data_IF_129175994988
#
_entry.id   IF_129175994988
#
_cell.length_a   1.000
_cell.length_b   1.000
_cell.length_c   1.000
_cell.angle_alpha   90.00
_cell.angle_beta   90.00
_cell.angle_gamma   90.00
#
_symmetry.space_group_name_H-M   'P 1'
#
loop_
_entity.id
_entity.type
_entity.pdbx_description
1 polymer ?
#
# COMPACT_ATOMS: atom_id res chain seq x y z
N UNK A 1 -15.30 7.33 8.58
CA UNK A 1 -13.68 7.34 9.38
C UNK A 1 -13.43 7.98 10.18
N UNK A 2 -13.34 8.13 11.28
CA UNK A 2 -12.66 9.03 12.11
C UNK A 2 -11.56 9.71 11.83
N UNK A 3 -11.70 10.96 11.41
CA UNK A 3 -10.29 11.81 10.53
C UNK A 3 -9.74 11.92 9.47
N UNK A 4 -10.53 11.55 8.50
CA UNK A 4 -10.56 11.54 6.88
C UNK A 4 -11.61 12.25 6.58
N UNK A 5 -10.71 13.93 6.05
CA UNK A 5 -11.54 14.45 4.87
C UNK A 5 -11.77 14.35 3.80
N UNK A 6 -13.15 14.98 3.37
CA UNK A 6 -13.27 14.93 1.18
C UNK A 6 -12.03 15.10 0.94
N UNK A 7 -11.32 15.84 1.25
CA UNK A 7 -9.68 16.53 0.52
C UNK A 7 -8.81 14.93 0.47
N UNK A 8 -8.57 14.55 1.49
CA UNK A 8 -7.55 13.22 1.86
C UNK A 8 -8.20 12.22 0.92
N UNK A 9 -9.38 11.69 0.78
CA UNK A 9 -10.31 10.59 -0.06
C UNK A 9 -10.17 11.38 -1.46
N UNK A 10 -10.46 12.47 -2.07
CA UNK A 10 -9.45 12.96 -3.26
C UNK A 10 -7.94 12.84 -3.57
N UNK A 11 -7.41 13.46 -3.07
CA UNK A 11 -5.97 12.99 -2.84
C UNK A 11 -5.62 11.71 -3.26
N UNK A 12 -5.82 10.54 -2.33
CA UNK A 12 -5.95 9.21 -2.30
C UNK A 12 -6.31 8.72 -3.51
N UNK A 13 -7.29 8.96 -3.87
CA UNK A 13 -7.67 8.87 -5.44
C UNK A 13 -6.91 9.04 -6.58
N UNK A 14 -6.52 10.46 -6.24
CA UNK A 14 -5.64 10.90 -7.71
C UNK A 14 -4.45 9.99 -7.14
N UNK A 15 -3.94 9.87 -6.53
CA UNK A 15 -2.38 9.31 -6.24
C UNK A 15 -2.60 8.28 -7.22
N UNK A 16 -4.04 7.05 -6.20
CA UNK A 16 -3.93 5.70 -7.58
C UNK A 16 -4.05 5.68 -8.61
N UNK A 17 -4.53 7.29 -9.10
CA UNK A 17 -5.32 7.30 -10.83
C UNK A 17 -3.75 7.25 -11.64
N UNK A 18 -2.87 8.53 -11.45
CA UNK A 18 -1.92 8.87 -11.34
C UNK A 18 -0.10 7.52 -11.64
N UNK A 19 -0.69 6.64 -10.31
CA UNK A 19 -0.10 5.55 -10.40
C UNK A 19 -0.23 4.29 -11.37
N UNK A 20 -1.30 4.35 -11.53
CA UNK A 20 -1.80 3.43 -12.50
C UNK A 20 -1.63 3.96 -14.11
N UNK A 21 -1.85 5.47 -14.51
CA UNK A 21 -1.70 6.11 -16.05
C UNK A 21 -0.12 6.19 -15.97
N UNK A 22 1.33 5.86 -14.92
CA UNK A 22 2.17 5.75 -15.12
C UNK A 22 2.89 4.24 -15.45
N UNK A 23 1.69 3.05 -14.38
CA UNK A 23 2.36 2.10 -15.43
C UNK A 23 1.85 1.52 -16.52
N UNK A 24 0.80 2.12 -16.95
CA UNK A 24 0.52 2.02 -18.25
C UNK A 24 1.27 2.58 -19.47
N UNK A 25 2.23 3.88 -19.62
CA UNK A 25 2.66 4.94 -20.00
C UNK A 25 4.08 4.12 -20.06
N UNK A 26 4.55 3.63 -19.14
CA UNK A 26 6.04 3.46 -18.95
C UNK A 26 6.24 2.30 -19.01
N UNK A 27 5.61 1.14 -18.45
CA UNK A 27 5.84 -0.29 -18.04
C UNK A 27 5.21 -1.26 -19.46
N UNK A 28 3.78 -0.92 -19.53
CA UNK A 28 2.78 -1.56 -20.60
C UNK A 28 3.32 -1.24 -22.50
N UNK A 29 4.21 0.33 -22.51
CA UNK A 29 4.75 0.91 -23.45
C UNK A 29 3.34 1.32 -24.77
N UNK A 30 1.80 1.41 -23.90
CA UNK A 30 0.66 2.50 -24.40
C UNK A 30 1.43 3.85 -24.75
N UNK A 31 1.62 3.91 -26.21
CA UNK A 31 2.01 5.38 -26.36
C UNK A 31 1.21 6.20 -26.69
N UNK A 32 1.26 7.55 -27.39
CA UNK A 32 0.00 8.16 -27.64
C UNK A 32 -0.54 8.16 -28.52
N UNK A 33 -0.16 7.25 -29.46
CA UNK A 33 -1.14 6.71 -30.47
C UNK A 33 -2.41 5.84 -29.74
N UNK A 34 -2.13 5.38 -28.55
CA UNK A 34 -3.13 4.36 -27.95
C UNK A 34 -3.97 5.00 -27.40
N UNK A 35 -4.16 6.61 -26.98
CA UNK A 35 -4.23 7.33 -25.99
C UNK A 35 -5.58 7.13 -26.34
N UNK A 36 -6.22 7.17 -27.52
CA UNK A 36 -7.83 7.01 -28.00
C UNK A 36 -8.04 5.80 -27.66
N UNK A 37 -7.62 4.47 -26.77
CA UNK A 37 -7.76 3.40 -26.65
C UNK A 37 -7.52 3.67 -24.97
N UNK A 38 -6.87 3.99 -24.05
CA UNK A 38 -6.56 4.57 -23.11
C UNK A 38 -8.11 4.81 -22.12
N UNK A 39 -8.40 4.15 -21.38
CA UNK A 39 -9.93 4.49 -20.41
C UNK A 39 -9.44 5.86 -19.83
N UNK A 40 -11.03 6.74 -19.74
CA UNK A 40 -11.32 7.93 -19.48
C UNK A 40 -10.57 7.99 -17.97
N UNK A 41 -9.63 8.82 -17.88
CA UNK A 41 -9.21 9.15 -16.60
C UNK A 41 -9.91 8.28 -15.23
N UNK A 42 -10.91 9.04 -14.91
CA UNK A 42 -11.78 8.20 -13.51
C UNK A 42 -11.73 6.62 -13.52
N UNK A 43 -11.66 6.28 -14.55
CA UNK A 43 -11.52 4.87 -14.53
C UNK A 43 -10.60 3.91 -13.91
N UNK A 44 -9.31 4.78 -14.37
CA UNK A 44 -8.36 4.08 -13.54
C UNK A 44 -8.36 4.00 -11.67
N UNK A 45 -9.29 4.92 -11.25
CA UNK A 45 -9.45 4.47 -9.47
C UNK A 45 -9.97 3.40 -9.65
N UNK A 46 -10.86 2.56 -10.70
CA UNK A 46 -11.71 1.57 -10.30
C UNK A 46 -10.81 0.33 -11.14
N UNK A 47 -9.97 0.82 -12.43
CA UNK A 47 -9.31 -0.67 -12.83
C UNK A 47 -8.24 -1.88 -12.14
N UNK A 48 -8.29 -2.50 -13.09
CA UNK A 48 -7.12 -3.44 -12.63
C UNK A 48 -6.01 -3.43 -13.05
N UNK A 49 -5.30 -1.87 -13.31
CA UNK A 49 -3.54 -2.24 -13.58
C UNK A 49 -3.04 -2.20 -12.33
N UNK A 50 -2.34 -3.36 -12.49
CA UNK A 50 -0.31 -3.79 -11.35
C UNK A 50 0.25 -3.96 -12.54
N UNK A 51 1.68 -3.37 -11.49
CA UNK A 51 2.88 -3.92 -12.57
C UNK A 51 3.47 -4.66 -11.22
N UNK A 52 4.24 -5.81 -11.21
CA UNK A 52 4.42 -7.05 -10.31
C UNK A 52 6.39 -7.33 -10.64
N UNK A 53 6.57 -5.95 -11.38
CA UNK A 53 8.36 -5.93 -11.39
C UNK A 53 8.74 -5.90 -10.26
N UNK A 54 10.26 -5.72 -10.36
CA UNK A 54 11.16 -5.83 -9.51
C UNK A 54 10.99 -4.76 -8.47
N UNK A 55 11.51 -3.54 -9.46
CA UNK A 55 11.05 -2.01 -8.53
C UNK A 55 9.78 -2.23 -7.70
N UNK A 56 8.52 -2.56 -8.16
CA UNK A 56 7.08 -2.40 -7.88
C UNK A 56 7.02 -3.46 -6.46
N UNK A 57 7.88 -4.22 -6.63
CA UNK A 57 7.80 -5.23 -5.72
C UNK A 57 9.46 -5.01 -4.54
N UNK A 58 9.89 -3.86 -5.13
CA UNK A 58 11.16 -3.72 -3.90
C UNK A 58 11.01 -4.38 -2.82
N UNK A 59 10.28 -3.79 -1.37
CA UNK A 59 10.12 -4.16 -0.19
C UNK A 59 10.17 -5.60 0.30
N UNK A 60 9.43 -6.47 -1.09
CA UNK A 60 9.05 -7.50 -0.94
C UNK A 60 10.26 -8.48 -1.21
N UNK A 61 11.21 -8.65 -1.98
CA UNK A 61 11.91 -8.67 -2.72
C UNK A 61 13.68 -8.14 -2.11
N UNK A 62 13.29 -7.53 -1.33
CA UNK A 62 14.44 -7.33 -0.02
C UNK A 62 14.24 -7.55 1.22
N UNK A 63 13.07 -8.20 1.78
CA UNK A 63 12.72 -8.48 2.82
C UNK A 63 12.22 -7.25 3.48
N UNK A 64 11.93 -6.25 3.32
CA UNK A 64 11.61 -4.93 4.34
C UNK A 64 10.53 -4.63 4.91
N UNK A 65 10.82 -4.82 6.44
CA UNK A 65 9.94 -5.74 7.47
C UNK A 65 8.82 -4.01 7.12
N UNK A 66 6.94 -4.26 6.92
CA UNK A 66 6.38 -3.27 7.05
C UNK A 66 6.09 -3.36 8.24
N UNK A 67 5.39 -1.88 8.85
CA UNK A 67 5.25 -1.19 9.55
C UNK A 67 3.32 -2.03 10.31
N UNK A 68 3.16 -2.81 9.86
CA UNK A 68 1.78 -3.46 10.41
C UNK A 68 2.25 -4.81 11.00
N UNK A 69 4.20 -5.27 10.61
CA UNK A 69 4.25 -6.49 11.44
C UNK A 69 5.11 -6.13 12.32
N UNK A 70 6.05 -4.57 12.44
CA UNK A 70 6.26 -4.04 14.09
C UNK A 70 5.38 -3.94 15.18
N UNK A 71 4.70 -3.22 14.27
CA UNK A 71 3.25 -3.05 15.81
C UNK A 71 2.51 -3.87 16.13
N UNK A 72 2.79 -5.42 15.14
CA UNK A 72 2.19 -6.53 15.62
C UNK A 72 3.11 -7.12 16.77
N UNK A 73 4.33 -7.08 16.49
CA UNK A 73 5.48 -7.63 17.54
C UNK A 73 6.03 -6.83 18.52
N UNK A 74 5.18 -5.78 18.43
CA UNK A 74 5.29 -4.48 19.83
C UNK A 74 4.19 -5.40 21.08
N UNK A 75 3.13 -5.29 20.14
CA UNK A 75 1.42 -5.71 20.73
C UNK A 75 1.97 -7.07 21.90
N UNK A 76 2.64 -8.19 20.83
CA UNK A 76 2.92 -9.49 21.23
C UNK A 76 3.67 -9.50 22.04
N UNK A 77 4.98 -8.66 21.84
CA UNK A 77 6.11 -8.57 23.53
C UNK A 77 5.46 -8.01 24.20
N UNK A 78 4.65 -6.92 24.45
CA UNK A 78 4.28 -6.55 25.37
C UNK A 78 3.29 -7.37 26.07
N UNK A 79 2.37 -8.37 25.42
CA UNK A 79 1.34 -9.70 26.13
C UNK A 79 2.58 -10.49 26.45
N UNK A 80 3.69 -10.87 26.29
CA UNK A 80 4.86 -11.38 27.15
C UNK A 80 5.06 -10.88 28.03
N UNK A 81 5.45 -9.81 27.89
CA UNK A 81 6.39 -8.82 29.06
C UNK A 81 5.18 -9.06 30.55
N UNK A 82 3.80 -8.72 30.16
CA UNK A 82 2.78 -8.44 30.79
C UNK A 82 2.74 -10.27 31.66
N UNK A 83 2.64 -11.59 30.83
CA UNK A 83 2.25 -12.72 31.48
C UNK A 83 3.65 -12.84 32.38
N UNK A 84 4.95 -12.85 31.97
CA UNK A 84 5.90 -13.01 32.74
C UNK A 84 6.05 -12.17 33.85
N UNK A 85 5.71 -11.11 34.28
CA UNK A 85 5.10 -10.19 35.45
C UNK A 85 4.12 -10.52 36.01
N UNK A 86 3.39 -11.43 35.75
CA UNK A 86 2.38 -12.35 36.50
C UNK A 86 2.73 -13.42 36.70
N UNK A 87 3.65 -13.93 36.55
CA UNK A 87 4.02 -15.66 37.00
C UNK A 87 5.52 -14.63 38.02
N UNK A 88 5.95 -13.81 37.78
CA UNK A 88 6.67 -13.05 39.22
C UNK A 88 6.35 -12.88 40.67
N UNK A 89 5.26 -12.66 40.55
CA UNK A 89 4.07 -11.92 41.81
C UNK A 89 3.54 -12.94 42.34
N UNK A 90 3.40 -14.16 41.87
CA UNK A 90 2.70 -15.12 42.72
C UNK A 90 3.88 -16.29 43.51
N UNK A 91 4.51 -15.87 43.99
CA UNK A 91 5.79 -16.36 44.60
C UNK A 91 6.13 -15.62 46.15
#
# INVERSE_FOLDING_TARGET
MKNRSKSYTRHQRERAIQKKIGIVRNVFNWDDNEEKFLPVRGKFNKGKVHCSCWMCRYEQNLGVPKAKYQAKWHAMKKEIDLELTVDMGNN
#
